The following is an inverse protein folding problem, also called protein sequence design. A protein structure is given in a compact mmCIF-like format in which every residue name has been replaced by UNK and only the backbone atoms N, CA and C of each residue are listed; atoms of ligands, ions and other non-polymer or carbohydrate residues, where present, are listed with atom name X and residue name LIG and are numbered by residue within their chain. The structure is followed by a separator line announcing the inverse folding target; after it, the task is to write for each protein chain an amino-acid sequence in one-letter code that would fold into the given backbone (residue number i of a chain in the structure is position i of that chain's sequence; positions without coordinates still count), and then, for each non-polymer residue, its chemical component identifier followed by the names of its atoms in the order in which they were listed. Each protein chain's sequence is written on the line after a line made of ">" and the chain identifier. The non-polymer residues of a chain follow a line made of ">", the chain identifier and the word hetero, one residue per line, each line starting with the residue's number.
data_IF_356330281723
#
_entry.id   IF_356330281723
#
_cell.length_a   1.000
_cell.length_b   1.000
_cell.length_c   1.000
_cell.angle_alpha   90.00
_cell.angle_beta   90.00
_cell.angle_gamma   90.00
#
_symmetry.space_group_name_H-M   'P 1'
#
loop_
_entity.id
_entity.type
_entity.pdbx_description
1 polymer ?
#
# COMPACT_ATOMS: atom_id res chain seq x y z
N UNK A 1 55.17 -51.21 29.47
CA UNK A 1 54.41 -50.59 29.50
C UNK A 1 53.25 -50.03 28.12
N UNK A 2 52.17 -50.15 27.80
CA UNK A 2 51.60 -50.54 26.44
C UNK A 2 50.85 -48.93 26.02
N UNK A 3 51.58 -48.42 25.66
CA UNK A 3 50.80 -47.00 25.21
C UNK A 3 50.32 -46.63 23.77
N UNK A 4 50.38 -47.90 22.67
CA UNK A 4 49.57 -48.28 21.86
C UNK A 4 47.57 -48.07 21.85
N UNK A 5 47.61 -48.66 23.33
CA UNK A 5 45.89 -48.02 23.72
C UNK A 5 45.90 -46.91 24.20
N UNK A 6 46.69 -46.16 24.83
CA UNK A 6 46.51 -44.77 25.07
C UNK A 6 46.16 -44.02 24.16
N UNK A 7 47.00 -44.52 23.08
CA UNK A 7 47.01 -43.25 21.81
C UNK A 7 45.64 -43.26 21.31
N UNK A 8 45.73 -44.49 20.76
CA UNK A 8 43.82 -45.18 20.43
C UNK A 8 43.26 -44.30 21.04
N UNK A 9 42.99 -44.11 22.36
CA UNK A 9 41.59 -43.82 22.62
C UNK A 9 41.48 -42.21 22.81
N UNK A 10 42.56 -41.85 22.78
CA UNK A 10 43.28 -40.26 22.39
C UNK A 10 42.60 -39.79 21.14
N UNK A 11 43.35 -40.54 19.97
CA UNK A 11 42.73 -40.14 19.00
C UNK A 11 41.07 -40.28 18.33
N UNK A 12 40.50 -41.43 19.42
CA UNK A 12 38.92 -41.58 19.56
C UNK A 12 38.53 -40.59 19.69
N UNK A 13 38.61 -39.66 21.24
CA UNK A 13 38.32 -38.32 21.56
C UNK A 13 38.19 -37.58 20.90
N UNK A 14 39.85 -37.26 19.88
CA UNK A 14 39.97 -36.19 19.43
C UNK A 14 38.62 -36.10 18.03
N UNK A 15 38.72 -37.35 17.76
CA UNK A 15 37.40 -37.61 16.15
C UNK A 15 36.46 -37.20 16.69
N UNK A 16 35.91 -37.83 17.80
CA UNK A 16 34.47 -37.44 18.54
C UNK A 16 34.18 -35.75 18.55
N UNK A 17 35.35 -35.34 19.39
CA UNK A 17 35.14 -33.71 19.62
C UNK A 17 35.31 -32.66 18.21
N UNK A 18 36.53 -33.43 17.08
CA UNK A 18 36.16 -32.82 15.28
C UNK A 18 34.77 -32.77 15.15
N UNK A 19 34.38 -34.08 15.69
CA UNK A 19 32.68 -33.78 14.66
C UNK A 19 31.72 -33.56 15.25
N UNK A 20 31.91 -33.28 16.91
CA UNK A 20 30.96 -32.27 17.62
C UNK A 20 31.28 -31.02 17.38
N UNK A 21 32.34 -30.27 16.85
CA UNK A 21 32.38 -28.98 16.66
C UNK A 21 31.72 -28.98 15.04
N UNK A 22 32.19 -29.96 14.60
CA UNK A 22 31.92 -29.78 12.45
C UNK A 22 30.26 -29.42 12.74
N UNK A 23 29.87 -30.11 13.34
CA UNK A 23 28.25 -30.34 13.52
C UNK A 23 27.36 -29.49 14.12
N UNK A 24 28.13 -29.11 15.07
CA UNK A 24 27.74 -27.09 15.44
C UNK A 24 27.87 -25.99 14.51
N UNK A 25 29.06 -26.05 13.89
CA UNK A 25 29.16 -24.95 13.17
C UNK A 25 28.15 -25.18 11.92
N UNK A 26 28.23 -26.19 11.22
CA UNK A 26 27.33 -26.74 10.24
C UNK A 26 26.10 -26.00 11.01
N UNK A 27 25.37 -26.35 12.10
CA UNK A 27 23.99 -26.01 12.37
C UNK A 27 23.78 -24.62 12.26
N UNK A 28 24.83 -23.87 13.03
CA UNK A 28 24.92 -22.75 13.05
C UNK A 28 24.53 -21.88 11.60
N UNK A 29 25.39 -22.52 10.79
CA UNK A 29 25.22 -21.68 9.28
C UNK A 29 24.48 -21.46 8.96
N UNK A 30 23.97 -22.80 8.89
CA UNK A 30 22.50 -23.11 8.10
C UNK A 30 21.33 -22.32 8.93
N UNK A 31 21.47 -22.31 10.36
CA UNK A 31 20.42 -21.37 10.94
C UNK A 31 20.62 -20.17 10.65
N UNK A 32 21.90 -19.42 10.48
CA UNK A 32 22.18 -18.03 9.79
C UNK A 32 21.84 -17.84 8.52
N UNK A 33 21.68 -18.78 7.68
CA UNK A 33 21.40 -18.90 6.50
C UNK A 33 20.02 -18.83 6.37
N UNK A 34 19.06 -19.36 7.13
CA UNK A 34 17.84 -19.34 7.36
C UNK A 34 16.96 -18.13 7.71
N UNK A 35 17.94 -17.54 8.67
CA UNK A 35 17.39 -16.36 9.35
C UNK A 35 17.60 -15.09 8.17
N UNK A 36 18.93 -15.29 7.69
CA UNK A 36 19.36 -13.94 6.27
C UNK A 36 18.18 -14.26 5.20
N UNK A 37 17.66 -15.39 4.82
CA UNK A 37 17.00 -14.99 4.30
C UNK A 37 15.19 -15.17 4.61
N UNK A 38 15.36 -14.99 5.47
CA UNK A 38 13.65 -14.56 6.08
C UNK A 38 13.44 -13.28 6.04
N UNK A 39 14.71 -12.51 6.46
CA UNK A 39 14.69 -11.30 6.73
C UNK A 39 14.77 -10.71 5.42
N UNK A 40 15.51 -11.32 3.73
CA UNK A 40 15.17 -10.66 2.65
C UNK A 40 13.85 -10.75 2.71
N UNK A 41 13.00 -11.74 2.63
CA UNK A 41 12.09 -12.33 2.47
C UNK A 41 10.75 -11.24 2.71
N UNK A 42 11.10 -11.27 3.88
CA UNK A 42 10.35 -9.80 4.71
C UNK A 42 10.73 -8.27 4.36
N UNK A 43 11.91 -7.78 3.69
CA UNK A 43 11.73 -6.84 3.27
C UNK A 43 11.19 -6.58 1.85
N UNK A 44 11.34 -7.51 1.12
CA UNK A 44 10.62 -8.15 -0.41
C UNK A 44 9.24 -7.88 -0.10
N UNK A 45 8.23 -8.74 0.65
CA UNK A 45 7.37 -9.17 1.09
C UNK A 45 6.54 -7.01 1.62
N UNK A 46 7.17 -6.60 2.23
CA UNK A 46 7.08 -5.03 2.69
C UNK A 46 6.56 -3.99 1.26
N UNK A 47 8.18 -4.23 0.48
CA UNK A 47 8.00 -3.52 -0.66
C UNK A 47 7.01 -4.38 -1.63
N UNK A 48 6.68 -5.36 -1.68
CA UNK A 48 5.22 -5.63 -2.72
C UNK A 48 4.12 -5.05 -1.91
N UNK A 49 3.95 -4.69 -0.41
CA UNK A 49 3.04 -4.54 0.05
C UNK A 49 2.85 -3.31 0.01
N UNK A 50 3.75 -2.11 -0.03
CA UNK A 50 3.73 -0.82 -0.47
C UNK A 50 3.32 -0.62 -1.71
N UNK A 51 3.85 -1.64 -2.93
CA UNK A 51 3.78 -1.45 -4.59
C UNK A 51 1.81 -1.19 -4.30
N UNK A 52 1.16 -2.43 -3.30
CA UNK A 52 -0.44 -2.36 -3.74
C UNK A 52 -0.84 -0.84 -3.24
N UNK A 53 -0.18 -0.22 -2.26
CA UNK A 53 -0.73 1.16 -1.63
C UNK A 53 -0.28 2.24 -3.00
N UNK A 54 0.82 2.22 -3.51
CA UNK A 54 1.35 2.80 -4.84
C UNK A 54 0.16 3.02 -6.08
N UNK A 55 -0.07 1.81 -6.18
CA UNK A 55 -1.26 1.37 -7.00
C UNK A 55 -2.64 1.93 -7.25
N UNK A 56 -3.20 1.50 -5.87
CA UNK A 56 -4.27 2.36 -5.47
C UNK A 56 -4.36 3.62 -5.84
N UNK A 57 -3.39 4.75 -4.91
CA UNK A 57 -3.02 5.49 -5.67
C UNK A 57 -3.23 5.99 -6.69
N UNK A 58 -2.50 5.76 -7.95
CA UNK A 58 -2.54 5.71 -9.52
C UNK A 58 -4.17 5.58 -9.91
N UNK A 59 -4.86 4.60 -8.86
CA UNK A 59 -6.21 4.30 -10.08
C UNK A 59 -7.06 5.05 -8.77
N UNK A 60 -6.51 6.16 -7.82
CA UNK A 60 -7.61 6.99 -7.20
C UNK A 60 -7.02 8.35 -8.30
N UNK A 61 -6.44 8.53 -8.69
CA UNK A 61 -5.73 9.91 -9.40
C UNK A 61 -6.44 9.73 -10.92
N UNK A 62 -6.97 8.45 -11.09
CA UNK A 62 -7.90 8.09 -12.90
C UNK A 62 -9.19 8.25 -12.53
N UNK A 63 -9.42 8.36 -11.17
CA UNK A 63 -11.17 8.24 -10.71
C UNK A 63 -10.94 9.55 -10.53
N UNK A 64 -10.59 10.69 -9.73
CA UNK A 64 -10.14 12.09 -9.43
C UNK A 64 -10.48 12.80 -11.09
N UNK A 65 -10.40 12.31 -11.88
CA UNK A 65 -9.90 12.82 -13.68
C UNK A 65 -11.13 12.54 -14.09
N UNK A 66 -12.17 11.75 -13.66
CA UNK A 66 -13.15 10.79 -14.14
C UNK A 66 -14.03 11.59 -13.14
N UNK A 67 -14.34 12.14 -11.87
CA UNK A 67 -15.06 12.22 -11.13
C UNK A 67 -15.11 13.94 -11.77
N UNK A 68 -13.85 14.91 -11.65
CA UNK A 68 -14.02 16.05 -11.96
C UNK A 68 -14.49 16.31 -14.02
N UNK A 69 -14.35 15.30 -15.12
CA UNK A 69 -14.93 15.24 -16.16
C UNK A 69 -16.60 15.43 -15.94
N UNK A 70 -16.86 14.53 -14.79
CA UNK A 70 -18.42 14.39 -14.90
C UNK A 70 -19.05 15.53 -13.99
N UNK A 71 -17.89 15.98 -13.33
CA UNK A 71 -18.72 17.32 -12.29
C UNK A 71 -18.93 18.63 -13.36
N UNK A 72 -17.68 18.91 -14.06
CA UNK A 72 -17.43 20.17 -14.73
C UNK A 72 -18.79 19.90 -15.66
N UNK A 73 -18.78 18.44 -16.64
CA UNK A 73 -20.01 18.32 -17.24
C UNK A 73 -21.46 19.18 -16.81
N UNK A 74 -21.53 18.18 -15.69
CA UNK A 74 -22.94 19.12 -14.98
C UNK A 74 -23.21 20.47 -14.48
N UNK A 75 -22.05 21.05 -14.18
CA UNK A 75 -21.91 22.45 -14.12
C UNK A 75 -22.25 23.24 -15.32
N UNK A 76 -21.26 23.12 -16.34
CA UNK A 76 -21.71 23.35 -17.72
C UNK A 76 -22.54 23.62 -18.03
N UNK A 77 -23.42 22.26 -18.16
CA UNK A 77 -24.64 21.90 -18.62
C UNK A 77 -25.96 23.09 -18.58
N UNK A 78 -25.68 23.23 -16.73
CA UNK A 78 -26.61 24.11 -15.79
C UNK A 78 -26.05 24.93 -16.15
N UNK A 79 -25.18 25.86 -16.48
CA UNK A 79 -24.35 27.34 -16.78
C UNK A 79 -24.76 27.59 -18.19
N UNK A 80 -25.50 26.28 -19.15
CA UNK A 80 -26.08 27.02 -20.68
C UNK A 80 -27.29 27.62 -20.48
N UNK A 81 -27.81 27.40 -19.49
CA UNK A 81 -29.17 27.55 -19.31
C UNK A 81 -29.40 28.67 -18.14
N UNK A 82 -28.42 28.68 -17.33
CA UNK A 82 -28.26 30.59 -16.10
C UNK A 82 -27.12 30.45 -16.43
N UNK A 83 -26.50 31.52 -17.04
CA UNK A 83 -25.17 31.74 -17.46
C UNK A 83 -24.54 32.89 -16.36
N UNK A 84 -25.51 33.38 -15.31
CA UNK A 84 -25.32 34.39 -14.88
C UNK A 84 -25.08 33.72 -13.00
N UNK A 85 -25.68 32.60 -13.13
CA UNK A 85 -25.34 32.32 -11.84
C UNK A 85 -24.16 31.22 -11.32
N UNK A 86 -22.95 31.73 -11.27
CA UNK A 86 -21.88 30.89 -11.49
C UNK A 86 -21.72 30.70 -9.91
N UNK A 87 -22.28 30.78 -8.79
CA UNK A 87 -22.18 30.25 -7.36
C UNK A 87 -22.94 28.57 -7.57
N UNK A 88 -24.08 28.35 -8.16
CA UNK A 88 -24.87 27.50 -8.32
C UNK A 88 -24.20 26.56 -9.16
N UNK A 89 -23.76 26.77 -10.04
CA UNK A 89 -22.93 25.75 -10.81
C UNK A 89 -21.41 25.24 -10.08
N UNK A 90 -20.71 25.92 -9.23
CA UNK A 90 -19.92 25.45 -8.17
C UNK A 90 -20.20 24.61 -7.29
N UNK A 91 -21.37 24.90 -6.52
CA UNK A 91 -22.00 24.31 -5.83
C UNK A 91 -22.25 22.82 -6.62
N UNK A 92 -23.36 22.66 -7.77
CA UNK A 92 -23.05 21.93 -8.70
C UNK A 92 -22.17 21.14 -8.55
N UNK A 93 -21.05 21.33 -9.36
CA UNK A 93 -19.96 20.86 -9.27
C UNK A 93 -19.62 19.98 -7.79
N UNK A 94 -18.92 20.56 -6.91
CA UNK A 94 -18.64 19.76 -5.82
C UNK A 94 -19.55 18.78 -5.23
N UNK A 95 -20.95 19.14 -5.18
CA UNK A 95 -21.87 18.01 -4.83
C UNK A 95 -21.59 16.50 -5.97
N UNK A 96 -21.56 16.99 -6.85
CA UNK A 96 -21.86 15.47 -7.82
C UNK A 96 -20.10 15.12 -7.72
N UNK A 97 -18.89 16.06 -7.83
CA UNK A 97 -17.63 15.16 -7.50
C UNK A 97 -18.01 15.04 -6.23
N UNK A 98 -18.04 15.23 -5.16
CA UNK A 98 -18.45 13.90 -4.20
C UNK A 98 -18.65 13.06 -4.32
N UNK A 99 -20.09 13.00 -4.65
CA UNK A 99 -20.48 12.02 -5.08
C UNK A 99 -20.57 11.14 -5.69
N UNK A 100 -19.63 11.35 -7.01
CA UNK A 100 -19.31 10.41 -7.70
C UNK A 100 -18.02 9.48 -7.05
N UNK A 101 -17.17 10.36 -6.30
CA UNK A 101 -15.83 9.85 -5.92
C UNK A 101 -16.22 8.45 -4.86
N UNK A 102 -17.15 9.12 -3.86
CA UNK A 102 -18.02 8.19 -2.80
C UNK A 102 -18.27 7.06 -3.54
N UNK A 103 -19.29 7.06 -4.62
CA UNK A 103 -19.53 5.44 -4.74
C UNK A 103 -18.67 4.88 -5.41
N UNK A 104 -17.36 5.41 -6.26
CA UNK A 104 -16.61 4.61 -6.86
C UNK A 104 -15.35 4.50 -6.76
N UNK A 105 -15.17 4.53 -5.71
CA UNK A 105 -13.34 4.89 -4.50
C UNK A 105 -13.15 3.27 -4.28
N UNK A 106 -14.41 3.07 -3.85
CA UNK A 106 -14.05 1.23 -2.94
C UNK A 106 -13.47 0.22 -4.31
N UNK A 107 -14.87 0.27 -4.87
CA UNK A 107 -15.03 -0.65 -6.25
C UNK A 107 -13.68 -0.41 -7.14
N UNK A 108 -12.96 0.40 -7.44
CA UNK A 108 -11.78 1.07 -7.63
C UNK A 108 -9.98 0.81 -7.86
N UNK A 109 -10.05 0.78 -5.67
CA UNK A 109 -9.22 0.46 -5.05
C UNK A 109 -8.84 -0.68 -4.92
N UNK A 110 -9.90 -1.37 -4.33
CA UNK A 110 -9.72 -2.79 -3.97
C UNK A 110 -9.63 -3.51 -4.46
N UNK A 111 -8.37 -5.00 -4.20
CA UNK A 111 -8.03 -5.57 -5.18
C UNK A 111 -7.97 -6.78 -3.98
N UNK A 112 -8.28 -7.91 -4.41
CA UNK A 112 -8.41 -9.41 -3.91
C UNK A 112 -7.59 -10.19 -4.55
N UNK A 113 -6.65 -9.46 -4.77
CA UNK A 113 -4.83 -10.19 -5.21
C UNK A 113 -4.13 -10.41 -4.13
N UNK A 114 -2.81 -10.75 -4.54
CA UNK A 114 -1.23 -11.08 -3.53
C UNK A 114 -0.32 -9.59 -4.20
N UNK A 115 -0.25 -8.76 -3.91
CA UNK A 115 -0.82 -8.10 -2.50
C UNK A 115 -2.50 -7.93 -2.70
N UNK A 116 -3.28 -7.60 -1.70
CA UNK A 116 -4.50 -7.42 -1.21
C UNK A 116 -4.61 -5.92 -0.71
N UNK A 117 -5.13 -4.93 -1.62
CA UNK A 117 -5.71 -3.69 -0.92
C UNK A 117 -7.23 -3.61 -0.54
N UNK A 118 -7.54 -3.10 0.53
CA UNK A 118 -8.56 -2.80 1.28
C UNK A 118 -8.44 -1.17 2.10
N UNK A 119 -10.04 -1.16 2.07
CA UNK A 119 -9.71 0.09 2.27
C UNK A 119 -10.74 0.12 4.10
N UNK A 120 -10.16 0.93 4.75
CA UNK A 120 -10.36 -0.03 6.44
C UNK A 120 -11.15 1.12 6.94
N UNK A 121 -11.63 2.24 6.14
CA UNK A 121 -12.82 2.85 6.83
C UNK A 121 -14.15 2.80 5.84
N UNK A 122 -13.95 2.38 4.99
CA UNK A 122 -15.26 2.76 4.14
C UNK A 122 -17.18 2.88 4.95
N UNK A 123 -17.29 2.39 5.25
CA UNK A 123 -18.18 2.83 6.01
C UNK A 123 -18.77 3.82 6.59
N UNK A 124 -17.22 4.78 6.68
CA UNK A 124 -17.58 6.21 7.87
C UNK A 124 -16.69 7.33 6.46
N UNK A 125 -16.68 6.81 4.81
CA UNK A 125 -16.06 7.67 4.11
C UNK A 125 -17.09 8.72 3.72
N UNK A 126 -16.98 10.45 4.29
CA UNK A 126 -17.25 11.48 4.21
C UNK A 126 -16.08 12.61 4.57
N UNK A 127 -16.34 13.33 3.61
CA UNK A 127 -15.94 14.62 3.15
C UNK A 127 -15.78 15.74 4.51
N UNK A 128 -14.78 16.02 4.94
CA UNK A 128 -14.65 16.55 6.47
C UNK A 128 -13.71 18.06 5.75
N UNK A 129 -13.93 19.16 5.37
CA UNK A 129 -13.59 20.15 5.28
C UNK A 129 -13.11 20.45 3.67
N UNK A 130 -14.03 20.08 2.72
CA UNK A 130 -13.45 19.28 1.47
C UNK A 130 -12.64 18.57 1.26
N UNK A 131 -12.10 17.82 1.89
CA UNK A 131 -11.54 16.13 2.28
C UNK A 131 -11.78 15.49 2.29
N UNK A 132 -11.28 14.29 1.47
CA UNK A 132 -11.81 13.07 1.95
C UNK A 132 -10.68 12.23 1.99
N UNK A 133 -10.88 11.28 3.59
CA UNK A 133 -9.66 11.21 3.94
C UNK A 133 -9.60 9.08 3.83
N UNK A 134 -9.34 8.14 3.21
CA UNK A 134 -9.31 7.24 3.09
C UNK A 134 -7.88 6.66 3.90
N UNK A 135 -8.73 5.64 4.74
CA UNK A 135 -7.17 4.55 5.27
C UNK A 135 -7.02 3.28 4.52
N UNK A 136 -6.02 3.34 3.87
CA UNK A 136 -5.52 1.99 2.52
C UNK A 136 -4.83 1.08 3.94
N UNK A 137 -4.81 -0.29 3.37
CA UNK A 137 -4.31 -1.34 4.19
C UNK A 137 -3.55 -2.48 3.05
N UNK A 138 -2.87 -2.31 2.92
CA UNK A 138 -2.30 -3.78 1.73
C UNK A 138 -2.08 -4.55 2.71
N UNK A 139 -2.05 -5.89 2.16
CA UNK A 139 -1.69 -7.42 3.11
C UNK A 139 -0.90 -8.23 1.95
N UNK A 140 0.35 -8.77 2.01
CA UNK A 140 1.19 -9.35 1.24
C UNK A 140 1.48 -10.50 2.06
N UNK A 141 0.90 -11.98 1.29
CA UNK A 141 1.38 -13.25 1.57
C UNK A 141 2.38 -13.96 1.15
N UNK A 142 3.74 -14.32 1.53
CA UNK A 142 4.68 -14.30 0.88
C UNK A 142 4.59 -16.18 1.23
N UNK A 143 5.12 -17.11 0.09
CA UNK A 143 4.83 -18.44 0.02
C UNK A 143 6.11 -19.19 1.33
N UNK A 144 7.06 -18.16 1.97
CA UNK A 144 7.76 -19.05 2.87
C UNK A 144 7.42 -18.70 4.30
N UNK A 145 6.00 -18.21 4.56
CA UNK A 145 4.86 -17.82 5.53
C UNK A 145 5.16 -16.32 6.04
N UNK A 146 5.41 -15.95 5.24
CA UNK A 146 5.80 -14.15 5.76
C UNK A 146 4.84 -13.33 5.30
N UNK A 147 3.59 -12.94 6.45
CA UNK A 147 2.89 -12.32 6.32
C UNK A 147 3.02 -10.75 6.70
N UNK A 148 3.11 -9.83 5.54
CA UNK A 148 2.89 -8.29 5.90
C UNK A 148 1.91 -7.47 5.09
N UNK A 149 1.77 -6.59 6.66
CA UNK A 149 1.00 -5.12 6.24
C UNK A 149 1.60 -4.05 6.20
N UNK A 150 1.19 -3.71 5.54
CA UNK A 150 1.53 -1.72 5.19
C UNK A 150 0.28 -1.10 5.05
N UNK A 151 0.01 0.27 5.95
CA UNK A 151 -1.26 0.89 5.71
C UNK A 151 -0.73 2.88 5.84
N UNK A 152 -1.67 3.13 5.15
CA UNK A 152 -1.31 4.68 4.63
C UNK A 152 -2.54 5.37 4.74
N UNK A 153 -2.84 6.69 5.13
CA UNK A 153 -3.85 7.15 4.89
C UNK A 153 -3.94 8.35 3.25
N UNK A 154 -4.77 8.22 2.63
CA UNK A 154 -4.78 8.63 1.51
C UNK A 154 -6.02 9.81 1.90
N UNK A 155 -5.63 11.25 1.36
CA UNK A 155 -6.14 12.24 1.43
C UNK A 155 -6.26 12.58 0.11
N UNK A 156 -7.71 12.74 -0.06
CA UNK A 156 -8.22 13.41 -1.82
C UNK A 156 -8.87 14.83 -1.51
N UNK A 157 -8.38 15.89 -2.11
CA UNK A 157 -9.10 17.09 -1.54
C UNK A 157 -10.04 17.22 -2.76
N UNK A 158 -11.27 18.15 -2.82
CA UNK A 158 -11.84 18.24 -3.76
C UNK A 158 -11.34 20.06 -4.50
N UNK A 159 -11.45 19.64 -6.09
CA UNK A 159 -10.76 20.86 -6.58
C UNK A 159 -12.20 22.34 -6.75
N UNK A 160 -10.74 23.15 -7.20
CA UNK A 160 -11.44 24.46 -7.24
C UNK A 160 -12.30 24.55 -8.86
N UNK A 161 -13.81 24.63 -8.89
CA UNK A 161 -14.32 24.87 -10.29
C UNK A 161 -13.76 25.08 -11.10
N UNK A 162 -13.73 26.78 -10.92
CA UNK A 162 -12.57 27.52 -12.09
C UNK A 162 -11.39 27.14 -12.27
N UNK A 163 -10.63 26.54 -11.37
CA UNK A 163 -9.31 26.20 -11.88
C UNK A 163 -9.09 24.82 -12.61
N UNK A 164 -10.40 23.65 -12.33
CA UNK A 164 -10.76 22.42 -13.44
C UNK A 164 -11.30 22.71 -14.53
N UNK A 165 -12.27 23.90 -14.61
CA UNK A 165 -13.09 24.07 -15.93
C UNK A 165 -11.97 24.44 -17.18
N UNK A 166 -11.24 25.15 -16.89
CA UNK A 166 -10.33 25.52 -18.02
C UNK A 166 -9.16 24.18 -18.75
N UNK A 167 -9.29 22.86 -18.22
CA UNK A 167 -8.53 22.08 -18.61
C UNK A 167 -7.38 21.40 -18.31
N UNK A 168 -6.81 22.90 -17.41
CA UNK A 168 -5.38 23.16 -17.04
C UNK A 168 -5.25 22.32 -15.73
N UNK A 169 -5.50 21.31 -15.37
CA UNK A 169 -5.51 20.59 -13.95
C UNK A 169 -4.73 19.03 -13.74
N UNK A 170 -4.33 18.80 -13.07
CA UNK A 170 -3.74 17.77 -12.75
C UNK A 170 -3.90 16.74 -11.41
N UNK A 171 -4.57 15.70 -11.60
CA UNK A 171 -5.31 15.17 -10.41
C UNK A 171 -4.21 14.77 -9.10
N UNK A 172 -3.35 14.49 -9.53
CA UNK A 172 -1.89 14.75 -8.27
C UNK A 172 -2.02 15.69 -7.22
N UNK A 173 -2.35 17.13 -8.15
CA UNK A 173 -2.35 17.57 -6.66
C UNK A 173 -3.41 18.07 -5.79
N UNK A 174 -4.50 16.85 -6.12
CA UNK A 174 -5.99 17.01 -5.65
C UNK A 174 -5.66 15.65 -4.32
N UNK A 175 -4.86 14.65 -4.51
CA UNK A 175 -4.55 13.71 -3.71
C UNK A 175 -2.61 13.57 -3.11
N UNK A 176 -2.47 12.87 -2.00
CA UNK A 176 -1.74 13.07 -1.01
C UNK A 176 -1.74 11.29 -0.01
N UNK A 177 -0.49 11.10 0.05
CA UNK A 177 -0.35 10.02 1.52
C UNK A 177 -0.10 11.08 2.21
N UNK A 178 -0.49 10.39 4.06
CA UNK A 178 -0.38 10.90 5.37
C UNK A 178 0.12 9.87 6.24
N UNK A 179 0.55 9.78 6.92
CA UNK A 179 0.78 8.73 8.28
C UNK A 179 0.95 7.37 7.71
N UNK A 180 1.85 7.07 7.40
CA UNK A 180 2.58 6.40 7.26
C UNK A 180 2.39 5.22 8.07
N UNK A 181 2.32 3.89 8.07
CA UNK A 181 1.99 2.56 9.71
C UNK A 181 2.70 1.56 8.91
N UNK A 182 3.83 0.70 9.16
CA UNK A 182 4.50 -0.04 8.84
C UNK A 182 4.59 -1.40 9.76
#
# INVERSE_FOLDING_TARGET
>A
MNNKGSTMVLLIIVIVLVIVLGTSLLNIAVKQYAIERFNIDSKQAFYISETGLNEAYVKSCVLIDESIIKAVQMAEDYLLLNPSNKNEADNIFMANYKIYLRTNIGNRIEIAANPSVEIWNDDTLVFIDDALTIILKSSYFHENNVDKVTGVELVISVPDFNDVSDGSYDARNYIQFQNWNS
#
